data_IF_481383923749
#
_entry.id   IF_481383923749
#
_cell.length_a   1.000
_cell.length_b   1.000
_cell.length_c   1.000
_cell.angle_alpha   90.00
_cell.angle_beta   90.00
_cell.angle_gamma   90.00
#
_symmetry.space_group_name_H-M   'P 1'
#
loop_
_entity.id
_entity.type
_entity.pdbx_description
1 polymer ?
#
# COMPACT_ATOMS: atom_id res chain seq x y z
N UNK A 1 13.64 3.57 22.28
CA UNK A 1 12.17 3.33 21.39
C UNK A 1 12.16 1.78 21.85
N UNK A 2 11.12 1.43 21.84
CA UNK A 2 10.61 0.30 21.43
C UNK A 2 10.97 -0.41 20.05
N UNK A 3 11.73 -1.60 19.65
CA UNK A 3 11.84 -2.22 18.36
C UNK A 3 12.05 -3.57 18.45
N UNK A 4 10.79 -4.04 17.19
CA UNK A 4 10.17 -3.44 16.59
C UNK A 4 8.69 -2.81 17.05
N UNK A 5 8.07 -1.76 16.38
CA UNK A 5 6.84 -1.04 16.81
C UNK A 5 5.73 -1.13 15.64
N UNK A 6 4.87 -1.42 15.79
CA UNK A 6 3.83 -0.89 15.13
C UNK A 6 2.62 0.55 15.21
N UNK A 7 2.96 1.10 13.62
CA UNK A 7 2.20 2.18 13.74
C UNK A 7 0.49 2.07 14.03
N UNK A 8 0.21 2.97 15.11
CA UNK A 8 -1.48 3.19 15.85
C UNK A 8 -1.42 4.18 15.02
N UNK A 9 -2.52 3.66 13.39
CA UNK A 9 -3.41 4.87 12.82
C UNK A 9 -3.91 5.60 14.08
N UNK A 10 -5.47 6.32 13.54
CA UNK A 10 -6.72 7.08 14.32
C UNK A 10 -7.91 5.85 14.69
N UNK A 11 -8.49 5.81 15.17
CA UNK A 11 -9.61 4.57 15.39
C UNK A 11 -10.68 4.29 14.83
N UNK A 12 -10.96 4.85 13.81
CA UNK A 12 -12.19 4.72 12.89
C UNK A 12 -11.09 4.25 11.73
N UNK A 13 -9.82 4.61 11.47
CA UNK A 13 -8.80 3.73 10.40
C UNK A 13 -9.11 2.25 10.26
N UNK A 14 -9.57 1.72 9.18
CA UNK A 14 -9.31 -0.01 9.10
C UNK A 14 -8.92 -0.17 7.79
N UNK A 15 -8.08 -1.61 7.24
CA UNK A 15 -7.94 -1.45 6.29
C UNK A 15 -9.26 -1.75 5.29
N UNK A 16 -8.89 -1.47 3.95
CA UNK A 16 -9.83 -0.95 3.32
C UNK A 16 -10.94 -2.20 2.79
N UNK A 17 -10.24 -3.33 2.70
CA UNK A 17 -10.34 -4.82 2.71
C UNK A 17 -11.60 -5.50 3.54
N UNK A 18 -11.56 -4.43 4.53
CA UNK A 18 -12.53 -4.99 6.13
C UNK A 18 -14.04 -4.46 5.66
N UNK A 19 -14.10 -2.98 4.77
CA UNK A 19 -15.11 -2.68 4.18
C UNK A 19 -15.70 -3.67 3.08
N UNK A 20 -14.48 -4.39 2.13
CA UNK A 20 -15.44 -5.21 1.45
C UNK A 20 -15.70 -6.70 1.98
N UNK A 21 -15.08 -7.04 2.53
CA UNK A 21 -15.45 -8.54 4.05
C UNK A 21 -16.83 -7.70 4.15
N UNK A 22 -16.94 -7.10 4.56
CA UNK A 22 -18.10 -6.78 5.52
C UNK A 22 -19.11 -6.67 4.28
N UNK A 23 -19.09 -6.49 2.94
CA UNK A 23 -20.07 -6.78 2.30
C UNK A 23 -20.15 -8.13 1.33
N UNK A 24 -19.12 -9.34 2.10
CA UNK A 24 -19.50 -10.24 1.58
C UNK A 24 -18.23 -10.26 0.78
N UNK A 25 -17.49 -9.82 -0.04
CA UNK A 25 -16.49 -10.32 -0.48
C UNK A 25 -15.40 -10.88 0.35
N UNK A 26 -15.28 -11.82 -0.57
CA UNK A 26 -13.76 -12.93 0.18
C UNK A 26 -12.05 -12.26 -0.53
N UNK A 27 -11.57 -11.40 0.80
CA UNK A 27 -10.59 -11.13 0.32
C UNK A 27 -8.93 -11.41 0.32
N UNK A 28 -8.25 -11.61 -0.46
CA UNK A 28 -7.07 -12.37 -0.31
C UNK A 28 -5.83 -11.50 -1.00
N UNK A 29 -4.45 -11.93 -0.32
CA UNK A 29 -3.01 -11.31 -0.64
C UNK A 29 -2.05 -12.04 -0.72
N UNK A 30 -1.71 -12.66 -1.88
CA UNK A 30 -0.25 -13.08 -2.31
C UNK A 30 0.82 -12.52 -2.54
N UNK A 31 2.20 -12.11 -1.52
CA UNK A 31 1.98 -12.40 -0.08
C UNK A 31 2.69 -11.44 0.45
N UNK A 32 2.84 -10.42 -0.21
CA UNK A 32 3.59 -9.32 0.34
C UNK A 32 2.75 -8.32 1.17
N UNK A 33 2.80 -7.86 2.27
CA UNK A 33 2.22 -6.73 2.82
C UNK A 33 2.73 -5.62 2.97
N UNK A 34 4.08 -5.26 3.47
CA UNK A 34 4.85 -4.41 4.14
C UNK A 34 4.50 -3.51 4.54
N UNK A 35 3.16 -3.54 5.32
CA UNK A 35 2.67 -2.81 6.82
C UNK A 35 3.25 -1.83 7.49
N UNK A 36 3.61 -0.43 8.02
CA UNK A 36 4.17 -0.24 8.90
C UNK A 36 3.32 -0.84 10.54
N UNK A 37 2.75 -2.08 10.19
CA UNK A 37 1.99 -2.81 11.44
C UNK A 37 1.53 -3.91 10.77
N UNK A 38 0.92 -5.18 11.61
CA UNK A 38 1.16 -6.67 11.32
C UNK A 38 -0.59 -6.05 10.98
N UNK A 39 -0.40 -7.00 9.93
CA UNK A 39 -2.20 -7.22 9.75
C UNK A 39 -2.87 -7.87 10.11
N UNK A 40 -4.07 -6.94 10.89
CA UNK A 40 -4.73 -8.32 11.59
C UNK A 40 -5.72 -8.74 10.89
N UNK A 41 -5.92 -10.21 11.54
CA UNK A 41 -6.65 -11.02 11.12
C UNK A 41 -8.07 -11.03 10.15
N UNK A 42 -8.69 -9.59 10.29
CA UNK A 42 -9.71 -8.83 10.03
C UNK A 42 -9.36 -8.31 8.54
N UNK A 43 -8.28 -7.89 8.44
CA UNK A 43 -7.77 -7.17 7.01
C UNK A 43 -8.03 -8.63 5.88
N UNK A 44 -7.42 -9.68 5.86
CA UNK A 44 -7.88 -10.54 4.63
C UNK A 44 -8.56 -11.59 5.14
N UNK A 45 -9.37 -12.68 4.16
CA UNK A 45 -9.89 -14.21 4.83
C UNK A 45 -8.35 -14.76 4.46
N UNK A 46 -7.08 -14.28 3.64
CA UNK A 46 -6.05 -15.08 3.63
C UNK A 46 -4.66 -13.88 2.75
N UNK A 47 -3.93 -14.03 3.54
CA UNK A 47 -3.15 -13.55 3.51
C UNK A 47 -1.28 -14.48 3.44
N UNK A 48 -1.16 -15.34 2.41
CA UNK A 48 0.03 -15.87 2.70
C UNK A 48 0.31 -16.14 1.07
N UNK A 49 1.07 -17.16 0.77
CA UNK A 49 1.74 -17.59 -0.45
C UNK A 49 0.82 -18.37 -1.30
N UNK A 50 -0.31 -19.12 -0.87
CA UNK A 50 -1.64 -19.99 -1.43
C UNK A 50 -2.66 -18.76 -1.55
N UNK A 51 -2.48 -17.87 -0.97
CA UNK A 51 -4.12 -16.97 -1.49
C UNK A 51 -4.25 -16.36 -2.23
N UNK A 52 -5.59 -16.95 -2.95
CA UNK A 52 -6.30 -17.37 -4.08
C UNK A 52 -7.40 -16.97 -4.03
N UNK A 53 -8.33 -16.27 -5.11
CA UNK A 53 -9.46 -15.93 -5.31
C UNK A 53 -10.53 -17.51 -5.40
N UNK A 54 -9.88 -18.84 -5.73
CA UNK A 54 -10.15 -20.28 -6.20
C UNK A 54 -10.47 -20.82 -5.05
N UNK A 55 -10.08 -20.29 -3.45
CA UNK A 55 -10.48 -20.82 -2.13
C UNK A 55 -11.68 -20.46 -1.47
N UNK A 56 -12.18 -19.23 -2.31
CA UNK A 56 -13.58 -18.60 -1.64
C UNK A 56 -14.73 -19.16 -1.90
N UNK A 57 -15.92 -19.80 -1.03
CA UNK A 57 -17.16 -19.87 -1.23
C UNK A 57 -17.51 -20.07 -3.00
N UNK A 58 -18.16 -21.23 -3.15
CA UNK A 58 -19.58 -21.27 -4.56
C UNK A 58 -20.48 -20.10 -5.05
N UNK A 59 -19.98 -19.55 -6.15
CA UNK A 59 -20.83 -18.16 -5.93
C UNK A 59 -20.32 -16.60 -4.89
N UNK A 60 -19.52 -17.09 -4.15
CA UNK A 60 -19.06 -15.45 -3.25
C UNK A 60 -18.16 -14.39 -4.18
N UNK A 61 -18.53 -13.55 -4.02
CA UNK A 61 -17.83 -12.33 -4.86
C UNK A 61 -16.01 -12.28 -4.41
N UNK A 62 -15.18 -11.74 -4.48
CA UNK A 62 -13.84 -12.01 -4.73
C UNK A 62 -12.91 -10.56 -4.58
N UNK A 63 -12.02 -9.63 -4.25
CA UNK A 63 -10.73 -9.20 -4.34
C UNK A 63 -9.77 -10.05 -3.83
N UNK A 64 -8.76 -10.21 -5.09
CA UNK A 64 -7.33 -10.45 -5.33
C UNK A 64 -6.67 -9.49 -5.09
N UNK A 65 -5.34 -9.73 -3.98
CA UNK A 65 -4.10 -9.02 -4.79
C UNK A 65 -2.75 -9.98 -4.96
N UNK A 66 -2.21 -9.97 -5.97
CA UNK A 66 -1.13 -10.40 -6.27
C UNK A 66 -0.05 -9.91 -6.26
N UNK A 67 1.32 -9.99 -5.70
CA UNK A 67 2.56 -9.18 -5.23
C UNK A 67 3.84 -9.55 -6.30
N UNK A 68 3.96 -10.18 -7.20
CA UNK A 68 5.29 -10.63 -7.81
C UNK A 68 6.30 -9.38 -7.03
N UNK A 69 7.75 -10.52 -6.82
CA UNK A 69 8.46 -9.52 -6.06
C UNK A 69 10.28 -9.89 -7.43
N UNK A 70 9.45 -9.98 -8.69
CA UNK A 70 11.19 -10.45 -9.26
C UNK A 70 10.97 -9.43 -10.16
N UNK A 71 10.77 -8.37 -10.43
CA UNK A 71 10.94 -6.54 -10.63
C UNK A 71 11.55 -5.87 -9.68
N UNK A 72 12.04 -6.04 -8.05
CA UNK A 72 11.82 -5.24 -7.41
C UNK A 72 13.62 -5.35 -7.57
N UNK A 73 14.15 -4.11 -6.67
CA UNK A 73 15.86 -3.66 -7.24
C UNK A 73 16.72 -4.31 -6.89
N UNK A 74 16.18 -5.65 -5.51
CA UNK A 74 16.94 -6.90 -5.80
C UNK A 74 17.31 -7.74 -7.07
N UNK A 75 16.02 -7.83 -7.82
CA UNK A 75 16.27 -8.66 -8.74
C UNK A 75 17.33 -8.27 -10.13
N UNK A 76 17.65 -6.94 -9.99
CA UNK A 76 18.98 -6.37 -10.56
C UNK A 76 20.23 -6.59 -10.06
N UNK A 77 20.26 -7.17 -8.81
CA UNK A 77 21.31 -7.72 -8.15
C UNK A 77 22.59 -8.86 -8.54
N UNK A 78 23.28 -8.54 -8.39
CA UNK A 78 24.11 -9.57 -9.05
C UNK A 78 24.38 -10.64 -7.51
N UNK A 79 24.33 -12.11 -7.93
CA UNK A 79 24.40 -12.83 -6.70
C UNK A 79 24.83 -13.94 -7.05
N UNK A 80 25.96 -14.99 -6.29
CA UNK A 80 26.98 -15.87 -6.74
C UNK A 80 25.61 -16.65 -6.68
N UNK A 81 24.39 -17.32 -7.23
CA UNK A 81 23.74 -18.45 -7.61
C UNK A 81 22.78 -17.34 -8.36
N UNK A 82 22.98 -16.24 -8.49
CA UNK A 82 22.37 -15.64 -10.03
C UNK A 82 23.05 -14.31 -10.58
N UNK A 83 24.30 -14.95 -11.21
CA UNK A 83 25.24 -14.13 -11.67
C UNK A 83 24.08 -12.86 -12.90
N UNK A 84 25.41 -11.82 -13.33
CA UNK A 84 24.74 -10.40 -14.25
C UNK A 84 24.04 -11.25 -15.57
N UNK A 85 23.98 -12.78 -15.89
CA UNK A 85 22.96 -13.03 -17.33
C UNK A 85 22.14 -12.51 -18.06
N UNK A 86 21.46 -12.21 -18.93
CA UNK A 86 20.52 -11.57 -19.41
C UNK A 86 20.31 -11.92 -21.20
N UNK A 87 19.24 -12.60 -21.31
CA UNK A 87 18.29 -12.62 -22.95
C UNK A 87 18.28 -11.12 -23.42
N UNK A 88 17.88 -10.25 -22.76
CA UNK A 88 17.89 -8.80 -23.43
C UNK A 88 19.73 -8.42 -23.71
N UNK A 89 19.37 -7.91 -24.84
CA UNK A 89 20.79 -7.63 -25.48
C UNK A 89 21.15 -5.97 -24.81
N UNK A 90 22.40 -5.94 -24.03
CA UNK A 90 22.75 -4.60 -22.97
C UNK A 90 22.33 -3.91 -24.13
N UNK A 91 23.01 -3.68 -25.41
CA UNK A 91 23.09 -2.48 -26.69
C UNK A 91 21.39 -1.84 -26.78
N UNK A 92 21.01 -2.84 -26.82
CA UNK A 92 19.27 -2.15 -27.40
C UNK A 92 18.26 -1.46 -25.82
N UNK A 93 19.24 -1.22 -24.70
CA UNK A 93 18.61 -0.42 -23.34
C UNK A 93 18.96 1.24 -23.31
N UNK A 94 18.23 1.85 -22.99
CA UNK A 94 17.94 3.23 -23.17
C UNK A 94 18.17 3.56 -21.42
N UNK A 95 19.34 3.98 -21.30
CA UNK A 95 19.42 5.03 -19.51
C UNK A 95 18.89 6.17 -19.89
N UNK A 96 18.52 6.72 -18.69
CA UNK A 96 18.19 7.61 -18.05
C UNK A 96 19.69 9.18 -18.11
N UNK A 97 19.60 10.36 -18.67
CA UNK A 97 20.47 10.77 -18.83
C UNK A 97 21.51 10.78 -17.78
N UNK A 98 20.74 11.02 -16.45
CA UNK A 98 21.73 10.60 -14.86
C UNK A 98 22.16 9.75 -14.79
N UNK A 99 22.08 8.49 -15.56
CA UNK A 99 22.92 7.21 -14.79
C UNK A 99 23.95 6.90 -15.94
N UNK A 100 25.22 6.67 -15.40
CA UNK A 100 26.21 6.02 -16.19
C UNK A 100 25.77 5.32 -17.16
N UNK A 101 26.20 5.52 -18.67
CA UNK A 101 25.83 4.93 -19.78
C UNK A 101 27.31 3.65 -19.79
N UNK A 102 27.71 2.94 -19.21
CA UNK A 102 28.47 1.70 -19.04
C UNK A 102 28.00 0.59 -19.12
N UNK A 103 29.17 -0.42 -19.59
CA UNK A 103 28.21 -2.04 -20.06
C UNK A 103 27.56 -2.58 -18.39
N UNK A 104 28.41 -2.01 -17.12
CA UNK A 104 27.85 -2.37 -15.83
C UNK A 104 26.30 -1.75 -16.05
N UNK A 105 25.97 -1.27 -16.28
CA UNK A 105 24.78 0.08 -16.10
C UNK A 105 23.90 -0.70 -17.22
N UNK A 106 24.04 -0.68 -18.29
CA UNK A 106 23.83 -1.40 -18.94
C UNK A 106 23.16 -2.83 -19.25
N UNK A 107 24.27 -3.86 -18.58
CA UNK A 107 23.44 -5.36 -17.88
C UNK A 107 22.52 -5.22 -16.75
N UNK A 108 22.75 -4.48 -16.19
CA UNK A 108 21.41 -4.31 -14.81
C UNK A 108 20.20 -3.36 -15.80
N UNK A 109 20.32 -2.69 -16.63
CA UNK A 109 18.83 -2.63 -17.24
C UNK A 109 18.09 -3.79 -18.03
N UNK A 110 18.92 -4.16 -18.71
CA UNK A 110 18.74 -5.62 -19.68
C UNK A 110 18.20 -6.29 -18.32
N UNK A 111 19.10 -6.57 -17.34
CA UNK A 111 18.00 -7.36 -16.58
C UNK A 111 17.14 -7.25 -15.95
N UNK A 112 16.69 -6.18 -15.92
CA UNK A 112 15.29 -5.80 -15.13
C UNK A 112 14.72 -5.89 -16.33
N UNK A 113 14.71 -5.60 -17.79
CA UNK A 113 13.71 -6.31 -18.39
C UNK A 113 13.58 -7.95 -19.02
N UNK A 114 14.15 -8.31 -18.52
CA UNK A 114 14.10 -9.37 -18.21
C UNK A 114 12.94 -10.07 -17.23
N UNK A 115 13.61 -9.35 -16.45
CA UNK A 115 12.88 -9.50 -15.00
C UNK A 115 11.11 -9.36 -15.00
N UNK A 116 11.02 -8.17 -16.28
CA UNK A 116 9.48 -7.84 -16.49
C UNK A 116 9.16 -8.71 -17.35
N UNK A 117 9.99 -9.28 -18.43
CA UNK A 117 8.94 -10.40 -19.37
C UNK A 117 8.58 -11.97 -18.20
N UNK A 118 9.39 -11.76 -17.19
CA UNK A 118 8.83 -12.60 -16.32
C UNK A 118 7.68 -12.20 -15.38
N UNK A 119 7.99 -11.08 -15.13
CA UNK A 119 6.49 -10.71 -14.09
C UNK A 119 5.15 -10.82 -15.51
N UNK A 120 5.40 -10.09 -16.97
CA UNK A 120 3.77 -10.30 -17.52
C UNK A 120 3.62 -11.69 -17.92
N UNK A 121 5.04 -12.76 -18.22
CA UNK A 121 4.38 -13.83 -18.00
C UNK A 121 3.34 -14.35 -16.97
N UNK A 122 3.65 -13.93 -15.77
CA UNK A 122 2.85 -14.33 -14.88
C UNK A 122 1.66 -13.69 -14.64
N UNK A 123 1.72 -12.26 -15.05
CA UNK A 123 -0.02 -11.61 -15.64
C UNK A 123 -0.38 -12.62 -16.55
N UNK A 124 -0.08 -13.19 -17.50
CA UNK A 124 -0.80 -13.62 -18.96
C UNK A 124 -1.42 -15.35 -17.81
N UNK A 125 -0.27 -15.88 -16.83
CA UNK A 125 -0.74 -17.12 -16.23
C UNK A 125 -1.95 -16.72 -15.16
N UNK A 126 -2.20 -15.64 -14.53
CA UNK A 126 -3.32 -15.37 -13.55
C UNK A 126 -4.67 -14.88 -14.37
N UNK A 127 -4.72 -14.20 -15.72
CA UNK A 127 -5.63 -14.20 -16.75
C UNK A 127 -5.95 -15.50 -17.33
N UNK A 128 -5.28 -16.29 -17.82
CA UNK A 128 -5.62 -17.76 -18.48
C UNK A 128 -6.68 -18.29 -17.24
N UNK A 129 -5.84 -18.45 -15.80
CA UNK A 129 -6.55 -18.78 -15.12
C UNK A 129 -8.06 -18.31 -14.67
N UNK A 130 -8.54 -16.91 -14.33
CA UNK A 130 -9.55 -16.47 -14.64
C UNK A 130 -10.58 -16.79 -15.92
N UNK A 131 -10.04 -17.15 -17.16
CA UNK A 131 -10.30 -18.24 -18.32
C UNK A 131 -11.02 -19.42 -18.19
N UNK A 132 -10.06 -20.11 -17.54
CA UNK A 132 -10.67 -21.30 -16.54
C UNK A 132 -11.61 -21.44 -16.09
N UNK A 133 -11.48 -20.77 -14.85
CA UNK A 133 -12.66 -20.51 -14.06
C UNK A 133 -13.68 -19.76 -14.64
N UNK A 134 -14.23 -19.00 -16.00
CA UNK A 134 -15.43 -18.83 -16.65
C UNK A 134 -15.28 -17.09 -15.47
N UNK A 135 -14.36 -16.62 -15.15
CA UNK A 135 -14.39 -15.57 -14.69
C UNK A 135 -14.12 -14.52 -15.38
N UNK A 136 -13.41 -14.84 -16.47
CA UNK A 136 -12.54 -13.11 -17.05
C UNK A 136 -13.81 -12.09 -17.96
N UNK A 137 -15.04 -12.13 -17.62
CA UNK A 137 -16.29 -11.28 -18.06
C UNK A 137 -16.36 -10.75 -16.71
N UNK A 138 -16.65 -11.44 -15.77
CA UNK A 138 -17.00 -10.82 -14.35
C UNK A 138 -16.02 -10.61 -13.37
N UNK A 139 -14.86 -10.02 -14.27
CA UNK A 139 -13.88 -9.33 -13.32
C UNK A 139 -13.12 -8.54 -13.62
N UNK A 140 -13.27 -7.04 -12.47
CA UNK A 140 -12.40 -5.98 -13.10
C UNK A 140 -10.87 -6.33 -12.69
N UNK A 141 -9.90 -6.25 -13.73
CA UNK A 141 -8.20 -6.35 -13.30
C UNK A 141 -7.34 -4.90 -13.39
N UNK A 142 -7.08 -4.86 -12.38
CA UNK A 142 -6.12 -3.74 -11.88
C UNK A 142 -4.41 -4.28 -12.47
N UNK A 143 -3.49 -3.60 -13.38
CA UNK A 143 -2.15 -4.01 -13.39
C UNK A 143 -1.70 -2.62 -12.30
N UNK A 144 -0.79 -2.35 -11.75
CA UNK A 144 -0.35 -1.24 -10.60
C UNK A 144 1.10 -1.87 -10.63
N UNK A 145 2.28 -0.62 -10.04
CA UNK A 145 3.27 -0.75 -9.38
C UNK A 145 3.32 0.11 -7.94
N UNK A 146 3.61 -0.43 -6.98
CA UNK A 146 3.96 0.31 -5.68
C UNK A 146 4.46 1.95 -5.69
N UNK A 147 5.41 1.82 -7.01
CA UNK A 147 6.61 2.82 -6.83
C UNK A 147 7.14 3.15 -8.54
N UNK A 148 8.01 3.99 -8.54
CA UNK A 148 8.54 3.72 -9.78
C UNK A 148 9.60 2.95 -9.65
N UNK A 149 10.99 2.65 -11.10
CA UNK A 149 11.82 1.52 -10.91
C UNK A 149 12.65 1.56 -9.79
N UNK A 150 13.10 1.04 -9.59
CA UNK A 150 14.14 1.00 -8.84
C UNK A 150 15.88 0.94 -8.88
N UNK A 151 15.52 2.39 -9.74
CA UNK A 151 16.77 2.77 -10.08
C UNK A 151 17.14 3.87 -9.58
N UNK A 152 18.71 4.33 -9.47
CA UNK A 152 18.87 5.74 -8.75
C UNK A 152 17.78 6.70 -9.48
N UNK A 153 17.50 7.83 -8.31
CA UNK A 153 16.71 8.80 -8.73
C UNK A 153 15.37 7.95 -8.98
N UNK A 154 14.78 7.12 -9.44
CA UNK A 154 13.48 6.53 -9.04
C UNK A 154 13.03 6.35 -7.80
N UNK A 155 12.83 4.99 -6.83
CA UNK A 155 12.43 4.39 -5.80
C UNK A 155 13.30 5.38 -4.72
N UNK A 156 12.35 5.83 -3.90
CA UNK A 156 12.77 6.63 -2.79
C UNK A 156 12.65 8.19 -2.96
N UNK A 157 12.25 8.35 -4.60
CA UNK A 157 12.30 9.90 -4.85
C UNK A 157 10.82 10.15 -5.32
N UNK A 158 10.45 11.19 -4.83
CA UNK A 158 8.55 12.16 -5.56
C UNK A 158 9.15 12.55 -6.74
N UNK A 159 10.41 12.59 -7.86
CA UNK A 159 10.21 12.67 -8.88
C UNK A 159 9.59 11.04 -9.92
N UNK A 160 9.18 11.65 -11.13
CA UNK A 160 8.17 11.13 -11.82
C UNK A 160 8.85 9.60 -12.19
N UNK A 161 9.88 9.61 -12.59
CA UNK A 161 10.62 8.18 -12.10
C UNK A 161 11.14 7.55 -11.28
N UNK A 162 10.42 7.89 -10.18
CA UNK A 162 9.69 7.18 -9.04
C UNK A 162 8.15 7.21 -8.25
N UNK A 163 7.00 7.96 -8.75
CA UNK A 163 6.09 8.08 -8.51
C UNK A 163 5.07 7.84 -9.82
N UNK A 164 5.32 7.90 -10.89
CA UNK A 164 4.79 7.47 -12.23
C UNK A 164 4.48 6.28 -12.92
N UNK A 165 4.19 5.63 -12.53
CA UNK A 165 3.93 4.07 -12.51
C UNK A 165 2.51 3.77 -13.20
N UNK A 166 3.21 2.29 -13.86
CA UNK A 166 1.72 1.95 -14.61
C UNK A 166 0.56 1.61 -14.00
N UNK A 167 -0.46 1.70 -14.39
CA UNK A 167 -1.50 1.95 -13.69
C UNK A 167 -2.54 1.60 -15.40
N UNK A 168 -3.24 0.23 -15.28
CA UNK A 168 -3.63 -0.63 -16.24
C UNK A 168 -4.94 -1.39 -15.97
N UNK A 169 -6.08 -0.55 -16.69
CA UNK A 169 -7.61 -1.50 -15.93
C UNK A 169 -7.90 -1.95 -17.59
N UNK A 170 -8.63 -3.10 -16.53
CA UNK A 170 -9.23 -4.20 -17.49
C UNK A 170 -10.99 -4.68 -17.26
N UNK A 171 -11.65 -4.64 -17.87
CA UNK A 171 -12.83 -5.47 -17.65
C UNK A 171 -13.99 -4.75 -16.97
N UNK A 172 -14.28 -3.20 -17.15
CA UNK A 172 -14.93 -2.00 -16.98
C UNK A 172 -15.90 -1.42 -17.90
N UNK A 173 -17.14 -1.89 -17.62
CA UNK A 173 -18.24 -1.50 -19.21
C UNK A 173 -17.80 0.05 -19.77
N UNK A 174 -17.44 0.90 -18.95
CA UNK A 174 -16.98 1.87 -18.92
C UNK A 174 -15.47 2.34 -19.67
N UNK A 175 -15.39 1.65 -20.34
CA UNK A 175 -13.74 1.41 -20.60
C UNK A 175 -13.84 1.03 -22.09
N UNK A 176 -12.84 1.71 -22.78
CA UNK A 176 -12.69 1.42 -23.87
C UNK A 176 -11.30 0.63 -24.23
N UNK A 177 -11.29 -0.62 -24.73
CA UNK A 177 -10.10 -1.17 -24.70
C UNK A 177 -8.94 -0.53 -25.84
N UNK A 178 -7.66 -0.25 -25.18
CA UNK A 178 -6.63 0.65 -25.92
C UNK A 178 -6.69 2.19 -26.13
N UNK A 179 -7.95 2.53 -24.89
CA UNK A 179 -7.72 3.74 -24.65
C UNK A 179 -6.54 4.52 -23.50
N UNK A 180 -6.45 5.60 -23.95
CA UNK A 180 -5.44 6.68 -22.43
C UNK A 180 -6.42 7.33 -22.08
N UNK A 181 -6.12 7.55 -20.79
CA UNK A 181 -6.72 8.46 -19.76
C UNK A 181 -5.63 9.56 -19.25
N UNK A 182 -5.43 10.78 -19.47
CA UNK A 182 -4.74 12.36 -19.06
C UNK A 182 -5.14 12.47 -17.34
N UNK A 183 -5.79 12.01 -16.82
CA UNK A 183 -6.27 11.95 -15.43
C UNK A 183 -5.24 12.18 -14.46
N UNK A 184 -4.88 12.93 -13.38
CA UNK A 184 -3.96 12.76 -12.49
C UNK A 184 -4.61 11.54 -11.67
N UNK A 185 -4.22 10.69 -10.65
CA UNK A 185 -4.52 9.45 -10.13
C UNK A 185 -3.19 9.33 -9.24
N UNK A 186 -3.84 8.89 -7.93
CA UNK A 186 -2.71 8.28 -7.33
C UNK A 186 -3.12 7.40 -6.61
N UNK A 187 -2.26 6.28 -5.76
CA UNK A 187 -2.50 4.71 -5.40
C UNK A 187 -3.17 4.78 -4.45
N UNK A 188 -3.58 5.98 -3.72
CA UNK A 188 -4.39 6.00 -2.16
C UNK A 188 -5.76 6.45 -2.94
N UNK A 189 -6.31 6.33 -4.06
CA UNK A 189 -7.52 6.37 -4.71
C UNK A 189 -8.19 4.89 -5.29
N UNK A 190 -7.14 3.73 -5.33
CA UNK A 190 -7.34 2.45 -5.34
C UNK A 190 -8.49 1.93 -4.43
N UNK A 191 -8.59 2.30 -2.75
CA UNK A 191 -9.50 1.81 -1.99
C UNK A 191 -10.53 2.15 -2.52
N UNK A 192 -11.00 3.61 -2.67
CA UNK A 192 -12.06 4.48 -2.89
C UNK A 192 -12.76 4.21 -4.34
N UNK A 193 -11.75 3.62 -5.29
CA UNK A 193 -12.05 3.10 -6.51
C UNK A 193 -12.90 1.71 -6.62
N UNK A 194 -12.06 0.75 -5.78
CA UNK A 194 -12.43 -0.29 -5.81
C UNK A 194 -13.94 -0.33 -4.91
N UNK A 195 -13.82 0.27 -3.77
CA UNK A 195 -15.61 0.33 -2.84
C UNK A 195 -16.28 1.15 -3.77
N UNK A 196 -16.46 1.70 -4.66
CA UNK A 196 -17.17 2.19 -5.19
C UNK A 196 -17.76 1.63 -6.58
N UNK A 197 -16.88 0.99 -6.97
CA UNK A 197 -16.95 -0.16 -8.34
C UNK A 197 -17.71 -1.52 -7.58
N UNK A 198 -17.68 -1.90 -6.35
CA UNK A 198 -18.37 -2.62 -5.68
C UNK A 198 -19.47 -2.71 -5.03
N UNK A 199 -20.13 -1.24 -5.01
CA UNK A 199 -21.03 -0.15 -4.62
C UNK A 199 -21.36 -0.43 -3.07
N UNK A 200 -20.03 -0.39 -2.55
CA UNK A 200 -19.47 -0.17 -1.10
C UNK A 200 -19.45 1.18 -0.66
N UNK A 201 -20.22 1.61 -0.02
CA UNK A 201 -19.78 3.36 0.46
C UNK A 201 -18.13 3.77 1.03
N UNK A 202 -17.77 4.31 0.58
CA UNK A 202 -16.22 4.46 1.02
C UNK A 202 -16.75 5.76 2.19
N UNK A 203 -15.78 5.72 3.30
CA UNK A 203 -15.79 5.93 4.34
C UNK A 203 -15.21 7.56 3.82
N UNK A 204 -15.91 8.51 4.70
CA UNK A 204 -15.75 9.64 4.73
C UNK A 204 -14.58 10.47 4.94
N UNK A 205 -13.46 9.62 5.76
CA UNK A 205 -12.27 9.89 5.77
C UNK A 205 -11.43 9.45 5.35
N UNK A 206 -11.31 8.17 4.25
CA UNK A 206 -10.46 8.24 3.31
C UNK A 206 -9.98 9.23 2.25
N UNK A 207 -8.73 9.76 2.02
CA UNK A 207 -8.59 10.54 1.47
C UNK A 207 -8.33 10.80 -0.21
N UNK A 208 -8.08 9.31 -0.58
CA UNK A 208 -8.52 9.37 -2.14
C UNK A 208 -9.84 9.63 -2.81
N UNK A 209 -9.53 9.88 -4.11
CA UNK A 209 -11.06 9.85 -4.92
C UNK A 209 -10.99 9.10 -6.10
N UNK A 210 -12.60 8.13 -6.23
CA UNK A 210 -12.87 7.42 -6.96
C UNK A 210 -12.14 7.79 -8.49
N UNK A 211 -11.19 7.28 -9.83
CA UNK A 211 -10.82 7.58 -10.71
C UNK A 211 -11.59 6.75 -11.71
N UNK A 212 -12.53 6.00 -11.32
CA UNK A 212 -13.50 5.14 -11.86
C UNK A 212 -14.92 4.72 -11.11
N UNK A 213 -15.78 4.26 -12.00
CA UNK A 213 -17.00 3.66 -11.91
C UNK A 213 -17.97 4.98 -11.07
N UNK A 214 -18.73 5.20 -10.62
CA UNK A 214 -20.15 5.84 -10.51
C UNK A 214 -19.59 6.88 -9.83
N UNK A 215 -19.05 7.32 -9.08
CA UNK A 215 -18.42 8.28 -8.05
C UNK A 215 -17.23 9.00 -8.59
N UNK A 216 -16.81 8.72 -10.04
CA UNK A 216 -15.63 8.96 -10.42
C UNK A 216 -15.96 10.90 -10.27
N UNK A 217 -14.39 11.28 -9.57
CA UNK A 217 -14.11 12.24 -9.56
C UNK A 217 -12.60 12.96 -10.15
N UNK A 218 -12.59 13.71 -10.92
CA UNK A 218 -10.85 14.48 -11.34
C UNK A 218 -10.50 15.26 -10.26
N UNK A 219 -9.12 15.50 -10.27
CA UNK A 219 -8.11 16.40 -9.79
C UNK A 219 -7.69 17.16 -10.55
N UNK A 220 -6.70 17.93 -10.17
CA UNK A 220 -5.92 19.11 -10.19
C UNK A 220 -4.40 18.72 -10.03
N UNK A 221 -4.31 18.19 -8.69
CA UNK A 221 -3.15 17.91 -8.17
C UNK A 221 -2.88 16.85 -7.90
N UNK A 222 -1.69 15.86 -7.52
CA UNK A 222 -1.17 14.62 -7.04
C UNK A 222 -0.05 15.21 -5.88
N UNK A 223 -0.17 14.78 -4.70
CA UNK A 223 0.86 14.75 -3.66
C UNK A 223 1.69 13.79 -3.88
N UNK A 224 2.82 14.17 -3.29
CA UNK A 224 3.78 12.43 -2.96
C UNK A 224 4.79 13.21 -1.61
N UNK A 225 4.91 12.11 -0.99
CA UNK A 225 5.84 13.05 0.14
C UNK A 225 6.91 11.18 0.73
N UNK A 226 8.30 11.68 1.36
CA UNK A 226 8.99 10.89 1.59
C UNK A 226 9.99 11.50 2.54
N UNK A 227 9.99 10.64 4.06
CA UNK A 227 10.19 11.08 5.01
C UNK A 227 11.51 9.85 5.31
N UNK A 228 12.02 9.40 6.44
CA UNK A 228 12.51 8.18 7.16
C UNK A 228 12.38 7.34 5.49
N UNK A 229 13.60 6.69 5.01
CA UNK A 229 13.43 5.69 4.02
C UNK A 229 14.89 4.74 4.40
N UNK A 230 14.70 3.95 4.81
CA UNK A 230 15.88 2.98 5.11
C UNK A 230 16.17 3.15 6.69
N UNK A 231 17.66 3.18 6.96
CA UNK A 231 18.51 3.75 7.61
C UNK A 231 18.55 5.45 7.90
N UNK A 232 18.08 6.24 6.86
CA UNK A 232 17.97 7.56 6.47
C UNK A 232 17.28 8.59 6.89
N UNK A 233 16.84 9.31 7.23
CA UNK A 233 15.97 10.29 8.01
C UNK A 233 16.44 11.68 6.68
N UNK A 234 15.26 11.71 6.04
CA UNK A 234 14.51 12.78 5.34
C UNK A 234 13.54 13.42 5.08
N UNK A 235 13.51 14.61 4.93
CA UNK A 235 12.01 14.51 4.53
C UNK A 235 11.82 15.93 3.27
N UNK A 236 10.78 15.69 2.82
CA UNK A 236 10.46 15.86 1.13
C UNK A 236 9.12 15.85 1.22
N UNK A 237 8.41 16.61 0.02
CA UNK A 237 7.31 16.70 -0.04
C UNK A 237 7.08 17.41 -1.73
N UNK A 238 6.11 17.10 -2.38
CA UNK A 238 5.74 17.05 -3.49
C UNK A 238 4.60 17.60 -3.58
N UNK A 239 3.89 18.52 -5.05
CA UNK A 239 2.79 18.30 -5.83
C UNK A 239 3.12 18.32 -7.32
N UNK A 240 2.06 18.05 -7.77
CA UNK A 240 2.27 17.45 -9.40
C UNK A 240 0.74 17.93 -9.76
N UNK A 241 1.36 19.33 -10.98
CA UNK A 241 -0.64 18.77 -11.76
C UNK A 241 -0.18 18.10 -12.83
N UNK A 242 -0.50 18.83 -13.97
CA UNK A 242 -0.67 18.20 -15.49
C UNK A 242 0.61 18.23 -16.09
N UNK A 243 1.58 19.40 -15.92
CA UNK A 243 2.45 19.76 -16.73
C UNK A 243 3.30 20.51 -15.56
N UNK A 244 3.15 20.77 -14.48
CA UNK A 244 4.77 21.18 -13.47
C UNK A 244 4.70 20.15 -12.02
N UNK A 245 5.59 20.23 -11.61
CA UNK A 245 5.59 19.48 -10.33
C UNK A 245 6.65 20.82 -9.20
N UNK A 246 6.36 20.93 -8.52
CA UNK A 246 7.24 21.34 -7.61
C UNK A 246 7.65 20.15 -6.26
N UNK A 247 8.54 20.68 -5.63
CA UNK A 247 9.52 20.11 -4.61
C UNK A 247 10.02 20.90 -3.68
N UNK A 248 9.69 20.42 -2.36
CA UNK A 248 10.04 20.80 -1.31
C UNK A 248 11.23 20.09 -0.43
N UNK A 249 12.44 20.68 -0.17
CA UNK A 249 13.66 20.16 0.02
C UNK A 249 13.16 20.34 1.82
N UNK A 250 13.20 19.81 3.07
CA UNK A 250 13.10 20.45 4.17
C UNK A 250 14.51 20.31 5.16
N UNK A 251 15.39 19.47 4.38
CA UNK A 251 16.98 19.20 5.02
C UNK A 251 17.83 19.62 3.85
N UNK A 252 18.07 20.95 3.14
CA UNK A 252 18.58 21.32 1.82
C UNK A 252 19.78 21.10 2.05
N UNK A 253 20.55 20.94 3.31
CA UNK A 253 21.74 20.72 4.09
C UNK A 253 22.49 19.44 3.60
N UNK A 254 21.23 18.37 3.58
CA UNK A 254 21.94 17.42 3.37
C UNK A 254 21.91 16.76 1.52
N UNK A 255 22.96 15.91 1.55
CA UNK A 255 22.83 15.62 -0.27
C UNK A 255 21.84 14.73 -0.61
N UNK A 256 21.56 14.51 -1.72
CA UNK A 256 20.63 13.63 -2.27
C UNK A 256 21.02 12.21 -1.83
N UNK A 257 22.28 11.57 -2.35
CA UNK A 257 22.37 10.74 -2.19
C UNK A 257 22.97 10.29 -0.48
N UNK A 258 21.75 10.18 0.35
CA UNK A 258 22.12 9.68 1.54
C UNK A 258 22.80 8.28 1.60
N UNK A 259 23.29 7.75 3.28
CA UNK A 259 23.88 6.47 3.13
C UNK A 259 22.43 5.47 3.57
N UNK A 260 22.50 4.72 2.26
CA UNK A 260 21.55 3.34 2.58
C UNK A 260 22.49 1.98 2.08
N UNK A 261 22.66 0.91 2.94
CA UNK A 261 23.50 -0.09 2.70
C UNK A 261 23.12 -1.11 1.17
N UNK A 262 21.56 -1.20 1.41
CA UNK A 262 20.90 -2.40 0.94
C UNK A 262 20.84 -1.49 -0.09
N UNK A 263 20.34 -0.17 -0.97
CA UNK A 263 20.25 0.40 -1.71
C UNK A 263 22.03 0.83 -2.68
N UNK A 264 23.13 0.49 -1.68
CA UNK A 264 24.32 0.54 -2.14
C UNK A 264 24.91 -0.97 -2.82
N UNK A 265 24.24 -2.03 -2.86
CA UNK A 265 24.41 -3.49 -3.64
C UNK A 265 24.01 -2.92 -5.02
N UNK A 266 23.11 -2.58 -5.39
CA UNK A 266 22.62 -2.33 -6.78
C UNK A 266 24.11 -2.30 -8.02
N UNK A 267 23.83 -2.66 -8.64
CA UNK A 267 25.30 -2.76 -9.77
C UNK A 267 25.28 -1.02 -10.23
N UNK A 268 24.53 -0.37 -10.75
CA UNK A 268 24.21 1.14 -11.06
C UNK A 268 24.51 1.70 -10.01
N UNK A 269 24.50 1.72 -8.48
CA UNK A 269 24.80 2.65 -7.63
C UNK A 269 26.48 1.87 -7.04
N UNK A 270 26.92 1.08 -7.57
CA UNK A 270 28.06 0.43 -7.44
C UNK A 270 28.98 2.06 -8.38
N UNK A 271 28.53 1.68 -9.73
CA UNK A 271 29.15 1.75 -10.99
C UNK A 271 29.05 3.60 -10.48
N UNK A 272 28.26 4.32 -10.04
CA UNK A 272 27.80 5.81 -10.32
C UNK A 272 29.15 5.92 -9.08
N UNK A 273 29.43 4.94 -7.82
CA UNK A 273 30.22 5.32 -6.97
C UNK A 273 31.23 5.20 -7.16
N UNK A 274 31.93 4.20 -7.80
CA UNK A 274 33.22 4.02 -8.68
C UNK A 274 33.48 5.48 -9.36
N UNK A 275 33.32 6.00 -10.57
CA UNK A 275 32.92 7.38 -11.45
C UNK A 275 33.08 8.23 -10.09
N UNK A 276 32.35 8.39 -9.21
CA UNK A 276 32.55 9.47 -8.29
C UNK A 276 33.60 9.34 -8.06
N UNK A 277 34.16 8.58 -7.36
CA UNK A 277 35.49 8.43 -6.55
C UNK A 277 36.63 8.97 -7.44
N UNK A 278 36.53 8.31 -8.97
CA UNK A 278 37.12 8.53 -9.91
C UNK A 278 37.55 10.16 -10.46
N UNK A 279 36.47 11.03 -10.02
CA UNK A 279 36.00 12.47 -10.82
C UNK A 279 35.94 11.96 -12.20
N UNK A 280 35.07 10.87 -12.41
CA UNK A 280 34.55 10.45 -14.25
C UNK A 280 33.27 10.59 -14.50
N UNK A 281 32.77 10.94 -13.42
CA UNK A 281 31.09 11.27 -13.41
C UNK A 281 30.73 12.55 -14.35
N UNK A 282 29.88 12.57 -15.59
CA UNK A 282 29.96 13.74 -16.31
C UNK A 282 28.60 14.53 -16.54
N UNK A 283 28.25 15.33 -16.39
CA UNK A 283 27.27 15.64 -16.60
C UNK A 283 25.94 15.86 -15.25
N UNK A 284 24.62 15.24 -16.02
CA UNK A 284 23.55 14.64 -15.00
C UNK A 284 24.01 13.88 -14.22
N UNK A 285 25.04 13.37 -14.62
CA UNK A 285 25.32 11.72 -13.72
C UNK A 285 25.82 12.48 -12.53
N UNK A 286 26.41 13.48 -12.37
CA UNK A 286 26.56 13.85 -10.74
C UNK A 286 25.61 14.93 -9.76
N UNK A 287 24.50 14.63 -10.59
CA UNK A 287 23.08 15.27 -10.07
C UNK A 287 22.74 14.98 -8.75
N UNK A 288 22.92 13.52 -8.68
CA UNK A 288 23.05 12.53 -7.18
C UNK A 288 23.88 12.29 -6.13
N UNK A 289 25.46 13.11 -6.47
CA UNK A 289 26.29 13.42 -5.77
C UNK A 289 26.28 15.55 -4.91
N UNK A 290 25.30 16.30 -5.74
CA UNK A 290 25.20 17.37 -5.34
C UNK A 290 25.12 17.75 -3.89
N UNK A 291 25.88 18.57 -3.19
CA UNK A 291 25.83 19.06 -2.20
C UNK A 291 25.89 20.30 -1.79
N UNK A 292 24.96 21.35 -1.13
CA UNK A 292 23.78 20.82 -0.54
C UNK A 292 22.53 20.83 -2.16
N UNK A 293 21.32 20.19 -1.68
CA UNK A 293 19.92 20.54 -2.44
C UNK A 293 19.34 21.99 -2.50
N UNK A 294 18.88 22.16 -3.69
CA UNK A 294 17.88 22.75 -3.28
C UNK A 294 16.98 23.42 -2.49
N UNK A 295 16.37 23.84 -1.94
CA UNK A 295 15.38 24.21 -0.87
C UNK A 295 13.86 23.63 -1.65
N UNK A 296 13.92 24.42 -2.75
CA UNK A 296 12.72 24.30 -3.71
C UNK A 296 13.24 23.97 -5.33
N UNK A 297 12.57 23.14 -5.44
CA UNK A 297 12.66 22.64 -6.95
C UNK A 297 11.15 22.87 -7.50
N UNK A 298 11.18 23.10 -9.30
CA UNK A 298 10.24 23.27 -10.23
C UNK A 298 10.68 22.55 -11.36
N UNK A 299 9.67 21.68 -11.94
CA UNK A 299 9.79 21.54 -12.80
C UNK A 299 8.64 21.24 -14.18
N UNK A 300 9.27 21.39 -15.42
CA UNK A 300 8.11 21.35 -16.50
C UNK A 300 7.90 19.71 -16.98
N UNK A 301 7.35 19.43 -16.49
CA UNK A 301 7.44 17.34 -16.79
C UNK A 301 7.24 17.26 -17.99
N UNK A 302 6.50 18.19 -18.86
CA UNK A 302 5.88 17.56 -19.85
C UNK A 302 8.05 17.80 -21.42
N UNK A 303 8.57 19.01 -20.70
CA UNK A 303 9.62 19.71 -21.75
C UNK A 303 10.83 18.91 -21.31
N UNK A 304 10.81 18.68 -19.70
CA UNK A 304 12.01 17.96 -19.07
C UNK A 304 11.65 17.06 -18.36
N UNK A 305 11.05 15.58 -19.22
CA UNK A 305 11.06 14.38 -18.72
C UNK A 305 11.89 13.74 -17.55
N UNK A 306 12.65 14.38 -17.34
CA UNK A 306 13.75 13.25 -16.52
C UNK A 306 14.26 14.60 -15.03
N UNK A 307 13.56 15.65 -14.98
CA UNK A 307 13.21 17.00 -13.92
C UNK A 307 14.88 16.94 -13.71
N UNK A 308 15.74 17.42 -14.67
CA UNK A 308 16.92 17.74 -14.49
C UNK A 308 17.23 19.49 -14.70
N UNK A 309 15.86 20.51 -15.16
CA UNK A 309 16.24 21.85 -15.16
C UNK A 309 14.88 22.27 -14.22
N UNK A 310 16.06 22.60 -12.85
CA UNK A 310 15.13 23.68 -12.14
C UNK A 310 14.85 24.77 -12.34
N UNK A 311 13.46 24.75 -12.31
CA UNK A 311 12.99 26.47 -12.73
C UNK A 311 12.30 27.17 -11.37
N UNK A 312 13.03 26.62 -10.12
CA UNK A 312 12.26 27.89 -9.01
C UNK A 312 13.54 28.84 -9.19
N UNK A 313 14.12 29.02 -8.90
CA UNK A 313 15.01 30.77 -9.11
C UNK A 313 14.56 30.86 -10.87
N UNK A 314 14.14 30.46 -11.94
CA UNK A 314 13.36 31.26 -13.06
C UNK A 314 12.54 32.23 -12.89
N UNK A 315 12.78 33.19 -13.46
CA UNK A 315 11.72 34.93 -13.25
C UNK A 315 10.40 34.67 -13.79
N UNK A 316 10.63 33.73 -15.29
CA UNK A 316 9.63 33.38 -16.15
C UNK A 316 8.31 32.59 -15.21
N UNK A 317 8.66 31.86 -14.28
CA UNK A 317 7.94 30.45 -13.76
C UNK A 317 7.47 31.40 -12.03
N UNK A 318 7.85 32.24 -11.88
CA UNK A 318 7.58 32.55 -10.75
C UNK A 318 5.90 32.52 -10.02
N UNK A 319 5.08 32.79 -11.08
CA UNK A 319 3.37 32.91 -10.76
C UNK A 319 3.45 31.38 -10.55
N UNK A 320 3.96 30.09 -11.29
CA UNK A 320 4.00 29.09 -11.71
C UNK A 320 4.12 28.51 -10.32
N UNK A 321 5.23 28.55 -9.55
CA UNK A 321 6.12 28.27 -8.55
C UNK A 321 5.55 28.84 -7.15
N UNK A 322 4.74 29.92 -7.51
CA UNK A 322 4.00 30.62 -5.91
C UNK A 322 2.73 29.46 -5.59
N UNK A 323 1.82 29.76 -7.23
CA UNK A 323 0.61 28.43 -7.10
C UNK A 323 0.37 26.89 -6.75
N UNK A 324 2.09 26.34 -6.72
CA UNK A 324 2.11 25.27 -6.77
C UNK A 324 2.52 24.96 -5.40
N UNK A 325 3.56 26.19 -4.58
CA UNK A 325 3.68 26.19 -3.21
C UNK A 325 2.56 26.18 -2.64
N UNK A 326 1.50 27.38 -2.77
CA UNK A 326 0.42 27.27 -2.20
C UNK A 326 -0.32 26.36 -1.78
N UNK A 327 -0.31 25.45 -3.44
CA UNK A 327 -1.12 24.43 -3.30
C UNK A 327 -0.49 22.83 -2.86
N UNK A 328 0.35 22.81 -2.33
CA UNK A 328 1.12 21.91 -1.35
C UNK A 328 1.22 22.15 -0.21
N UNK A 329 1.18 23.83 0.51
CA UNK A 329 0.34 24.41 1.90
C UNK A 329 -0.65 24.45 2.26
N UNK A 330 -1.74 24.47 1.18
CA UNK A 330 -2.90 24.20 1.20
C UNK A 330 -3.28 22.55 1.54
N UNK A 331 -3.06 21.65 1.01
CA UNK A 331 -2.55 20.07 1.32
C UNK A 331 -2.31 19.65 2.59
N UNK A 332 -1.31 20.00 3.10
CA UNK A 332 0.01 19.56 4.41
C UNK A 332 -1.29 20.47 5.44
N UNK A 333 -2.00 21.94 5.37
CA UNK A 333 -3.19 22.45 6.26
C UNK A 333 -4.55 21.38 6.64
N UNK A 334 -4.72 21.31 5.27
CA UNK A 334 -5.72 20.15 5.00
C UNK A 334 -5.91 18.86 6.08
N UNK A 335 -5.03 18.15 5.89
CA UNK A 335 -4.41 16.67 6.53
C UNK A 335 -3.78 16.56 7.69
N UNK A 336 -3.03 17.80 7.73
CA UNK A 336 -1.74 17.56 8.76
C UNK A 336 -0.29 16.86 8.29
N UNK A 337 0.80 16.90 8.74
CA UNK A 337 1.86 16.37 8.43
C UNK A 337 2.45 16.23 9.56
N UNK A 338 2.33 14.36 9.78
CA UNK A 338 3.32 13.77 10.71
C UNK A 338 4.94 13.89 10.59
N UNK A 339 5.70 14.32 9.49
CA UNK A 339 7.01 14.49 9.68
C UNK A 339 7.32 15.36 10.24
N UNK A 340 7.06 16.43 10.85
CA UNK A 340 7.27 16.92 11.66
C UNK A 340 7.10 16.55 13.16
N UNK A 341 6.83 15.59 13.71
CA UNK A 341 6.76 15.03 14.92
C UNK A 341 8.14 13.88 14.80
N UNK A 342 9.25 14.21 15.51
CA UNK A 342 10.04 13.45 15.70
C UNK A 342 9.53 12.24 16.09
N UNK A 343 10.37 10.56 15.72
CA UNK A 343 9.99 9.40 15.29
C UNK A 343 10.15 8.82 17.11
N UNK A 344 10.47 9.12 17.86
CA UNK A 344 10.46 8.37 19.25
C UNK A 344 9.36 9.57 19.70
N UNK A 345 9.05 10.64 19.79
CA UNK A 345 7.61 11.44 19.76
C UNK A 345 6.46 10.69 19.43
N UNK A 346 6.78 10.68 18.31
CA UNK A 346 5.71 9.60 17.44
C UNK A 346 5.40 8.08 18.09
N UNK A 347 6.31 7.52 18.24
CA UNK A 347 6.22 6.30 19.27
C UNK A 347 6.05 6.27 20.51
N UNK A 348 6.11 7.23 21.23
CA UNK A 348 5.87 7.25 22.60
C UNK A 348 4.40 7.76 22.72
N UNK A 349 3.49 8.39 21.82
CA UNK A 349 2.49 8.45 21.52
C UNK A 349 0.98 7.33 21.68
N UNK A 350 2.33 6.35 20.72
CA UNK A 350 1.74 5.23 20.51
C UNK A 350 1.62 4.57 21.50
N UNK A 351 2.72 3.88 22.28
CA UNK A 351 3.41 3.22 22.93
C UNK A 351 3.82 3.87 24.19
N UNK A 352 2.90 5.12 25.18
CA UNK A 352 2.84 6.06 26.20
C UNK A 352 3.85 5.11 26.95
N UNK A 353 3.81 3.11 27.68
CA UNK A 353 4.50 3.19 28.64
C UNK A 353 5.94 2.55 28.05
N UNK A 354 6.16 2.57 26.69
CA UNK A 354 7.07 1.60 25.79
C UNK A 354 6.64 0.74 25.54
N UNK A 355 5.49 0.40 26.14
CA UNK A 355 5.03 -1.20 25.77
C UNK A 355 3.79 -1.29 24.87
N UNK A 356 3.65 -2.40 23.62
CA UNK A 356 2.92 -2.01 23.21
C UNK A 356 0.96 -2.20 23.63
N UNK A 357 0.27 -1.57 23.70
CA UNK A 357 -1.24 -2.00 23.97
C UNK A 357 -1.67 -3.01 23.30
N UNK A 358 -2.91 -2.99 24.72
CA UNK A 358 -3.44 -4.35 24.02
C UNK A 358 -4.61 -4.63 24.14
N UNK A 359 -5.60 -4.92 22.75
CA UNK A 359 -6.68 -5.07 22.29
C UNK A 359 -7.67 -5.71 23.61
N UNK A 360 -8.44 -5.23 23.95
CA UNK A 360 -9.56 -6.12 25.03
C UNK A 360 -10.89 -7.16 24.74
N UNK A 361 -10.66 -8.16 25.03
CA UNK A 361 -11.07 -9.35 24.92
C UNK A 361 -12.34 -9.38 24.48
N UNK A 362 -13.01 -9.57 23.30
CA UNK A 362 -14.54 -9.32 23.20
C UNK A 362 -15.33 -10.49 24.36
N UNK A 363 -16.87 -9.54 24.60
CA UNK A 363 -17.41 -10.14 25.27
C UNK A 363 -18.71 -10.50 24.14
N UNK A 364 -19.83 -11.29 25.07
CA UNK A 364 -20.94 -12.44 24.08
C UNK A 364 -21.94 -11.56 24.93
N UNK A 365 -23.05 -10.78 24.26
CA UNK A 365 -24.18 -10.37 24.85
C UNK A 365 -25.57 -11.28 23.98
N UNK A 366 -25.70 -12.21 24.36
CA UNK A 366 -26.99 -13.13 24.30
C UNK A 366 -28.40 -12.34 24.22
N UNK A 367 -29.37 -12.44 22.93
CA UNK A 367 -30.52 -11.68 23.23
C UNK A 367 -31.66 -12.53 22.63
N UNK A 368 -32.68 -12.52 23.37
CA UNK A 368 -33.99 -13.35 23.48
C UNK A 368 -35.11 -13.08 24.27
N UNK A 369 -36.03 -13.80 24.44
CA UNK A 369 -37.28 -13.27 24.89
C UNK A 369 -36.84 -12.93 26.93
N UNK A 370 -35.74 -13.51 27.19
CA UNK A 370 -35.64 -13.97 28.67
C UNK A 370 -34.43 -12.79 28.43
N UNK A 371 -33.77 -12.50 27.80
CA UNK A 371 -32.36 -12.05 27.69
C UNK A 371 -32.28 -10.64 26.86
N UNK A 372 -32.94 -9.80 26.87
CA UNK A 372 -33.13 -8.87 26.72
C UNK A 372 -31.52 -7.59 26.01
N UNK A 373 -30.20 -8.15 26.39
CA UNK A 373 -29.36 -7.68 26.14
C UNK A 373 -28.10 -6.92 26.75
N UNK A 374 -28.92 -7.28 28.07
CA UNK A 374 -28.24 -6.63 29.39
C UNK A 374 -26.92 -6.97 29.95
N UNK A 375 -26.65 -8.22 29.76
CA UNK A 375 -25.64 -9.12 30.55
C UNK A 375 -25.61 -9.84 29.52
N UNK A 376 -23.68 -9.71 30.17
CA UNK A 376 -22.59 -10.48 28.96
C UNK A 376 -23.15 -11.95 29.71
N UNK A 377 -22.77 -12.86 28.45
CA UNK A 377 -22.38 -14.44 28.86
C UNK A 377 -21.17 -14.72 29.39
N UNK A 378 -20.84 -15.01 31.13
CA UNK A 378 -19.75 -15.33 31.24
C UNK A 378 -19.10 -16.70 30.99
N UNK A 379 -20.39 -17.61 30.78
CA UNK A 379 -20.15 -19.17 30.60
C UNK A 379 -21.45 -19.57 29.07
N UNK A 380 -21.27 -20.46 29.01
CA UNK A 380 -21.86 -21.50 27.54
C UNK A 380 -23.63 -21.64 28.32
N UNK A 381 -24.54 -22.27 28.13
CA UNK A 381 -25.50 -22.51 28.25
C UNK A 381 -26.59 -22.84 27.31
N UNK A 382 -27.74 -23.11 28.64
CA UNK A 382 -29.29 -24.15 27.17
C UNK A 382 -29.66 -22.42 26.96
N UNK A 383 -30.35 -21.98 26.31
CA UNK A 383 -31.35 -20.73 25.27
C UNK A 383 -32.04 -20.97 25.03
N UNK A 384 -33.09 -20.60 24.72
CA UNK A 384 -34.64 -20.66 24.11
C UNK A 384 -34.65 -19.74 23.08
N UNK A 385 -34.89 -20.65 21.97
CA UNK A 385 -35.34 -19.89 20.61
C UNK A 385 -35.85 -18.59 20.23
N UNK A 386 -36.08 -17.45 19.72
CA UNK A 386 -34.73 -17.25 18.89
C UNK A 386 -33.44 -16.67 19.53
N UNK A 387 -32.42 -16.77 19.47
CA UNK A 387 -31.22 -16.73 20.08
C UNK A 387 -30.42 -15.52 19.00
N UNK A 388 -30.25 -14.30 19.57
CA UNK A 388 -29.40 -13.90 18.71
C UNK A 388 -27.59 -13.14 19.24
N UNK A 389 -26.42 -13.56 18.90
CA UNK A 389 -25.72 -13.03 19.43
C UNK A 389 -24.74 -11.84 19.43
N UNK A 390 -24.50 -11.06 20.02
CA UNK A 390 -24.00 -9.70 19.60
C UNK A 390 -22.52 -10.13 20.12
N UNK A 391 -21.73 -9.80 19.47
CA UNK A 391 -19.92 -9.42 20.32
C UNK A 391 -19.84 -8.22 20.49
N UNK A 392 -19.12 -7.92 21.17
CA UNK A 392 -18.67 -6.58 21.91
C UNK A 392 -17.14 -6.10 21.95
N UNK A 393 -16.63 -5.44 21.76
CA UNK A 393 -15.03 -5.25 22.57
C UNK A 393 -15.11 -3.81 22.82
N UNK A 394 -14.21 -3.65 24.00
CA UNK A 394 -14.89 -1.92 24.97
C UNK A 394 -13.21 -1.55 24.28
N UNK A 395 -11.98 -1.40 23.27
CA UNK A 395 -10.75 -0.89 23.13
C UNK A 395 -11.50 -0.55 21.64
N UNK A 396 -11.60 0.92 21.89
CA UNK A 396 -12.14 1.85 20.27
C UNK A 396 -10.90 1.44 18.83
N UNK A 397 -12.25 0.99 18.16
CA UNK A 397 -11.53 1.17 16.81
C UNK A 397 -11.07 -0.25 16.66
N UNK A 398 -10.99 -1.04 17.56
CA UNK A 398 -10.81 -2.91 16.84
C UNK A 398 -12.39 -2.74 16.42
N UNK A 399 -11.48 -4.22 15.88
CA UNK A 399 -12.82 -5.15 14.62
C UNK A 399 -12.55 -6.31 15.36
N UNK A 400 -13.47 -7.29 15.48
CA UNK A 400 -13.47 -8.49 16.03
C UNK A 400 -14.26 -9.52 14.77
N UNK A 401 -13.23 -10.40 15.18
CA UNK A 401 -13.31 -11.68 14.10
C UNK A 401 -13.77 -12.81 15.06
N UNK A 402 -14.36 -13.51 13.84
CA UNK A 402 -15.05 -15.07 14.93
C UNK A 402 -15.09 -16.09 14.03
N UNK A 403 -14.92 -17.31 14.66
CA UNK A 403 -15.60 -18.29 13.90
C UNK A 403 -16.26 -19.67 14.90
N UNK A 404 -16.93 -20.37 14.31
CA UNK A 404 -17.82 -20.92 14.37
C UNK A 404 -17.44 -22.77 14.38
N UNK A 405 -16.23 -22.56 13.89
CA UNK A 405 -15.35 -23.70 12.65
C UNK A 405 -14.47 -24.39 14.32
N UNK A 406 -14.36 -25.82 14.47
CA UNK A 406 -13.31 -26.08 15.20
C UNK A 406 -11.75 -26.81 15.23
N UNK A 407 -11.30 -26.67 15.90
CA UNK A 407 -9.73 -26.85 15.42
C UNK A 407 -8.62 -25.70 15.27
N UNK A 408 -7.79 -25.71 14.94
CA UNK A 408 -6.63 -24.76 15.16
C UNK A 408 -6.38 -23.97 13.75
N UNK A 409 -6.83 -25.03 12.43
CA UNK A 409 -6.67 -24.54 11.22
C UNK A 409 -8.25 -23.71 10.50
N UNK A 410 -8.58 -23.01 11.71
CA UNK A 410 -9.87 -22.29 10.86
C UNK A 410 -10.04 -20.77 10.51
N UNK A 411 -11.16 -21.17 9.17
CA UNK A 411 -11.62 -19.89 8.98
C UNK A 411 -11.88 -18.42 9.42
N UNK A 412 -11.74 -17.75 10.15
CA UNK A 412 -11.75 -16.22 10.94
C UNK A 412 -12.93 -15.50 9.83
N UNK A 413 -14.01 -14.94 10.50
CA UNK A 413 -14.91 -13.94 10.04
C UNK A 413 -15.24 -13.06 10.52
N UNK A 414 -14.82 -11.75 9.22
CA UNK A 414 -15.17 -10.29 10.13
C UNK A 414 -16.70 -10.42 10.88
N UNK A 415 -16.56 -9.78 11.90
CA UNK A 415 -18.28 -9.86 12.77
C UNK A 415 -18.15 -7.99 12.19
N UNK A 416 -19.74 -7.94 11.43
CA UNK A 416 -19.96 -7.31 11.05
C UNK A 416 -21.31 -7.04 11.49
N UNK A 417 -22.42 -8.11 11.82
CA UNK A 417 -23.45 -8.31 12.25
C UNK A 417 -24.01 -8.99 13.43
N UNK A 418 -24.74 -9.28 14.01
CA UNK A 418 -25.41 -9.83 15.33
C UNK A 418 -25.52 -11.44 14.69
N UNK A 419 -24.68 -12.19 15.35
CA UNK A 419 -25.22 -13.96 14.99
C UNK A 419 -26.62 -14.34 15.05
N UNK A 420 -27.12 -14.52 14.52
CA UNK A 420 -28.43 -15.59 14.28
C UNK A 420 -28.28 -16.97 14.77
N UNK A 421 -28.35 -17.50 15.58
CA UNK A 421 -28.29 -18.94 16.00
C UNK A 421 -29.43 -19.76 15.81
N UNK A 422 -29.49 -20.93 15.00
CA UNK A 422 -30.28 -21.83 15.01
C UNK A 422 -30.23 -22.62 15.51
N UNK A 423 -31.51 -23.45 16.26
CA UNK A 423 -31.36 -24.51 17.19
C UNK A 423 -30.23 -25.79 17.15
N UNK A 424 -30.39 -25.94 18.10
CA UNK A 424 -28.62 -26.89 18.25
C UNK A 424 -27.39 -26.43 19.08
N UNK A 425 -26.08 -27.14 18.70
CA UNK A 425 -25.08 -26.62 19.78
C UNK A 425 -24.52 -25.85 18.60
N UNK A 426 -23.97 -24.39 19.18
CA UNK A 426 -23.07 -24.13 18.40
C UNK A 426 -21.83 -23.28 19.28
N UNK A 427 -20.69 -23.84 18.55
CA UNK A 427 -19.33 -22.77 19.89
C UNK A 427 -19.30 -21.73 18.94
N UNK A 428 -19.12 -20.05 19.30
CA UNK A 428 -18.38 -19.63 19.10
C UNK A 428 -16.67 -18.74 19.84
N UNK A 429 -16.01 -18.98 19.23
CA UNK A 429 -14.67 -18.58 19.38
C UNK A 429 -14.61 -16.98 18.52
N UNK A 430 -14.32 -16.32 19.40
CA UNK A 430 -13.99 -14.41 18.97
C UNK A 430 -12.35 -14.09 19.57
N UNK A 431 -11.87 -13.04 18.91
CA UNK A 431 -10.83 -12.08 19.15
C UNK A 431 -10.98 -10.85 18.27
N UNK A 432 -10.69 -9.80 19.22
CA UNK A 432 -10.52 -8.26 19.10
C UNK A 432 -9.36 -8.25 18.63
N UNK A 433 -9.12 -7.17 17.64
CA UNK A 433 -8.30 -6.60 16.80
C UNK A 433 -7.90 -5.22 16.72
N UNK A 434 -7.23 -4.15 17.53
CA UNK A 434 -7.10 -2.96 17.22
C UNK A 434 -5.85 -2.60 16.32
N UNK A 435 -5.74 -1.76 14.85
CA UNK A 435 -4.39 -2.09 14.49
C UNK A 435 -3.58 -1.16 15.39
N UNK A 436 -2.21 -1.86 15.32
CA UNK A 436 -0.96 -1.65 16.32
C UNK A 436 -0.68 -1.92 17.50
N UNK A 437 -2.12 -2.38 18.14
CA UNK A 437 -2.21 -2.98 19.46
C UNK A 437 -1.49 -4.59 19.32
N UNK A 438 -1.71 -5.34 20.25
CA UNK A 438 -1.33 -6.64 20.35
C UNK A 438 -3.11 -7.31 20.95
N UNK A 439 -3.53 -8.58 19.51
CA UNK A 439 -4.33 -9.02 19.68
C UNK A 439 -4.91 -9.18 21.10
N UNK A 440 -6.50 -9.36 21.33
CA UNK A 440 -6.72 -9.85 22.38
C UNK A 440 -6.60 -11.25 22.65
N UNK A 441 -6.90 -11.22 24.02
CA UNK A 441 -7.00 -13.23 24.32
C UNK A 441 -8.31 -13.76 23.62
N UNK A 442 -8.45 -14.68 22.99
CA UNK A 442 -9.43 -15.55 22.51
C UNK A 442 -10.47 -15.73 23.47
N UNK A 443 -11.68 -15.34 22.82
CA UNK A 443 -12.94 -15.95 24.06
C UNK A 443 -13.66 -16.95 23.59
N UNK A 444 -14.38 -18.15 23.90
CA UNK A 444 -14.90 -18.96 23.16
C UNK A 444 -16.46 -18.92 24.53
N UNK A 445 -17.23 -19.55 23.42
CA UNK A 445 -19.29 -19.68 24.19
C UNK A 445 -19.23 -20.79 23.37
N UNK A 446 -20.31 -21.65 24.38
CA UNK A 446 -21.06 -22.85 23.97
C UNK A 446 -22.04 -22.98 23.93
N UNK A 447 -23.16 -22.54 23.35
CA UNK A 447 -24.64 -22.27 23.13
C UNK A 447 -25.58 -23.70 22.82
N UNK A 448 -26.01 -23.76 23.36
CA UNK A 448 -26.68 -25.10 23.08
C UNK A 448 -28.59 -24.31 22.91
N UNK A 449 -29.67 -24.18 21.43
CA UNK A 449 -30.15 -23.27 21.46
C UNK A 449 -31.72 -24.44 21.34
N UNK A 450 -32.42 -24.57 21.76
CA UNK A 450 -33.49 -25.29 22.20
C UNK A 450 -34.99 -25.04 21.57
#
# INVERSE_FOLDING_TARGET
>A
MPTPYSAVPPPYVKTFTEYLRGAGYYCTNNSKTDYQFTPPITAWDECNNTAHWRNREAGQSFFSVFNPTVTHESGMWEREDRPLTTTTNPDDVQLPPYLPDTPKARQALARQYDNLATADARVGELLDQLEEDGLAENTIVFLWSDHGEGLPRGKRWPYDAGIRIPLIVRGHDSLTAGSASEQLVSLIDLGPTVLSLCGVQAPEHLQGQPFLGPEKMERDYIFATRDRYDESYDMVRAVRDKRYKYIRNYYPEKPYLLWIPYRNRHPIMQEMWRLYAAGELEGDQAVMFRCPRPAEELYDVENDRYELNNLAGDVGHHDVLERMRGALTQWQSDFGDMGDIPEDQMVATWYPDGTQPQTAAPIFIPINAEHPGMEVAHEGGKWTAPLVLQLHCSTQGASIAYTTEQGDDTRWQLYTDPLRLSKGETTVRAKAIRIGYRESEEKTIHLEVL
#
